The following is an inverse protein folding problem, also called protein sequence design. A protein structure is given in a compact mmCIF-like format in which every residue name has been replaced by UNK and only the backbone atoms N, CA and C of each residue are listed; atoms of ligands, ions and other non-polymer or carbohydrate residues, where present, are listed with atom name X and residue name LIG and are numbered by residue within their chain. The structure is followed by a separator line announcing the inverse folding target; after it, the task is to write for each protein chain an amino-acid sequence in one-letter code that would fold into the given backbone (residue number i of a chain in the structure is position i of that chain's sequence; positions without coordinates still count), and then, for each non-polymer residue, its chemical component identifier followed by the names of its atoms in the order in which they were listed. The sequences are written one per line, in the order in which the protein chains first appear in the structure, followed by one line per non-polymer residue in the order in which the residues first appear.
data_IF_501284377016
#
_entry.id   IF_501284377016
#
_cell.length_a   1.000
_cell.length_b   1.000
_cell.length_c   1.000
_cell.angle_alpha   90.00
_cell.angle_beta   90.00
_cell.angle_gamma   90.00
#
_symmetry.space_group_name_H-M   'P 1'
#
loop_
_entity.id
_entity.type
_entity.pdbx_description
1 polymer ?
#
# COMPACT_ATOMS: atom_id res chain seq x y z
N UNK A 1 31.37 -50.05 -12.00
CA UNK A 1 32.60 -48.85 -11.61
C UNK A 1 31.74 -48.01 -11.83
N UNK A 2 30.68 -47.69 -10.89
CA UNK A 2 30.45 -46.24 -10.68
C UNK A 2 31.16 -45.15 -10.31
N UNK A 3 31.08 -44.35 -11.09
CA UNK A 3 31.97 -43.11 -10.69
C UNK A 3 30.68 -42.03 -9.56
N UNK A 4 30.91 -42.52 -8.22
CA UNK A 4 29.90 -41.30 -8.11
C UNK A 4 31.06 -40.22 -8.02
N UNK A 5 30.71 -38.84 -8.56
CA UNK A 5 31.49 -37.86 -8.29
C UNK A 5 31.62 -37.48 -6.88
N UNK A 6 33.46 -37.48 -6.37
CA UNK A 6 33.41 -36.86 -5.17
C UNK A 6 32.79 -35.83 -4.49
N UNK A 7 31.68 -35.73 -3.54
CA UNK A 7 31.03 -34.56 -2.85
C UNK A 7 32.13 -33.90 -2.58
N UNK A 8 32.38 -32.35 -3.07
CA UNK A 8 33.61 -31.25 -3.06
C UNK A 8 32.35 -30.30 -2.43
N UNK A 9 32.31 -30.01 -0.92
CA UNK A 9 32.17 -29.25 -0.10
C UNK A 9 32.68 -27.82 -0.69
N UNK A 10 33.79 -27.31 -0.55
CA UNK A 10 34.13 -26.20 -1.06
C UNK A 10 33.66 -25.29 -2.45
N UNK A 11 33.58 -26.33 -3.53
CA UNK A 11 32.44 -25.99 -5.07
C UNK A 11 30.39 -25.51 -4.37
N UNK A 12 29.91 -26.64 -3.20
CA UNK A 12 28.98 -26.35 -2.95
C UNK A 12 28.13 -25.28 -2.28
N UNK A 13 28.95 -24.79 -1.19
CA UNK A 13 28.66 -24.10 0.32
C UNK A 13 28.09 -22.83 -0.30
N UNK A 14 28.98 -21.80 -1.67
CA UNK A 14 28.53 -20.83 -2.28
C UNK A 14 27.14 -20.84 -2.80
N UNK A 15 26.76 -22.12 -3.27
CA UNK A 15 25.16 -22.07 -4.02
C UNK A 15 24.41 -22.25 -2.55
N UNK A 16 24.66 -23.51 -1.82
CA UNK A 16 23.68 -23.82 -0.24
C UNK A 16 23.50 -21.98 0.69
N UNK A 17 24.78 -21.54 0.87
CA UNK A 17 24.70 -19.81 1.15
C UNK A 17 23.39 -18.91 0.19
N UNK A 18 23.31 -19.41 -1.10
CA UNK A 18 22.50 -18.37 -1.50
C UNK A 18 21.48 -18.78 -1.46
N UNK A 19 21.14 -20.03 -1.29
CA UNK A 19 19.96 -20.50 -1.28
C UNK A 19 19.02 -20.58 0.23
N UNK A 20 20.04 -20.73 1.34
CA UNK A 20 19.47 -20.48 2.74
C UNK A 20 19.35 -18.92 2.96
N UNK A 21 20.15 -17.72 2.05
CA UNK A 21 19.67 -16.27 2.32
C UNK A 21 18.58 -16.26 1.44
N UNK A 22 17.87 -16.75 0.57
CA UNK A 22 17.07 -17.08 -0.15
C UNK A 22 15.88 -17.50 0.48
N UNK A 23 15.81 -18.55 1.26
CA UNK A 23 14.97 -19.20 2.17
C UNK A 23 14.90 -17.89 3.32
N UNK A 24 16.03 -17.86 3.91
CA UNK A 24 15.53 -16.74 4.90
C UNK A 24 14.85 -15.78 4.59
N UNK A 25 15.26 -15.36 3.40
CA UNK A 25 14.31 -13.93 2.86
C UNK A 25 12.94 -14.02 2.57
N UNK A 26 12.53 -15.49 1.93
CA UNK A 26 11.03 -15.43 1.64
C UNK A 26 10.14 -16.25 2.83
N UNK A 27 10.67 -16.41 3.73
CA UNK A 27 10.82 -16.30 4.89
C UNK A 27 10.13 -15.25 6.39
N UNK A 28 11.46 -14.39 6.06
CA UNK A 28 11.05 -13.22 6.56
C UNK A 28 10.12 -12.45 5.81
N UNK A 29 10.16 -12.31 4.56
CA UNK A 29 8.59 -11.55 4.03
C UNK A 29 7.44 -12.18 4.16
N UNK A 30 7.26 -13.43 4.61
CA UNK A 30 6.26 -14.24 4.66
C UNK A 30 5.37 -13.76 6.79
N UNK A 31 6.50 -13.96 7.56
CA UNK A 31 6.41 -13.36 8.39
C UNK A 31 6.17 -11.92 8.56
N UNK A 32 6.78 -11.07 7.83
CA UNK A 32 6.25 -9.73 7.79
C UNK A 32 4.73 -9.73 7.33
N UNK A 33 4.90 -10.03 6.26
CA UNK A 33 3.28 -10.54 5.59
C UNK A 33 1.97 -10.88 6.80
N UNK A 34 2.37 -11.37 7.30
CA UNK A 34 1.43 -12.14 8.18
C UNK A 34 1.37 -11.51 9.62
N UNK A 35 2.53 -10.93 9.79
CA UNK A 35 2.50 -10.04 11.00
C UNK A 35 1.71 -8.42 10.82
N UNK A 36 1.76 -8.30 9.84
CA UNK A 36 0.95 -6.83 9.24
C UNK A 36 -0.53 -7.15 9.00
N UNK A 37 -0.96 -8.33 8.37
CA UNK A 37 -2.38 -8.92 8.56
C UNK A 37 -2.86 -9.16 9.78
N UNK A 38 -2.35 -9.99 10.84
CA UNK A 38 -2.72 -9.80 12.09
C UNK A 38 -2.83 -8.44 12.98
N UNK A 39 -2.00 -7.29 12.03
CA UNK A 39 -2.14 -5.98 12.90
C UNK A 39 -2.70 -5.51 12.35
N UNK A 40 -3.31 -6.27 11.19
CA UNK A 40 -4.53 -5.30 10.42
C UNK A 40 -5.61 -5.33 11.13
N UNK A 41 -5.68 -6.25 11.24
CA UNK A 41 -6.89 -7.75 12.01
C UNK A 41 -7.20 -6.91 12.93
N UNK A 42 -6.44 -6.45 13.89
CA UNK A 42 -6.66 -6.37 15.53
C UNK A 42 -6.93 -4.64 15.07
N UNK A 43 -6.63 -3.62 14.93
CA UNK A 43 -7.26 -2.20 14.29
C UNK A 43 -8.25 -2.59 13.79
N UNK A 44 -8.76 -3.37 12.68
CA UNK A 44 -9.93 -3.92 12.60
C UNK A 44 -11.11 -4.08 13.48
N UNK A 45 -10.12 -4.68 14.35
CA UNK A 45 -11.91 -4.99 15.55
C UNK A 45 -11.86 -4.35 16.52
N UNK A 46 -10.76 -3.10 16.45
CA UNK A 46 -10.86 -2.27 17.70
C UNK A 46 -11.51 -1.12 16.97
N UNK A 47 -11.84 -0.60 15.64
CA UNK A 47 -12.59 0.14 14.63
C UNK A 47 -14.33 -0.72 14.54
N UNK A 48 -14.22 -1.74 14.46
CA UNK A 48 -15.90 -2.40 14.31
C UNK A 48 -16.29 -2.40 15.67
N UNK A 49 -15.37 -2.67 17.10
CA UNK A 49 -15.71 -2.04 18.49
C UNK A 49 -16.28 -1.19 18.64
N UNK A 50 -15.67 0.06 17.69
CA UNK A 50 -15.85 1.29 18.34
C UNK A 50 -15.21 2.05 19.10
N UNK A 51 -13.83 1.27 19.58
CA UNK A 51 -12.69 1.91 20.80
C UNK A 51 -12.05 2.92 20.43
N UNK A 52 -11.58 3.33 18.99
CA UNK A 52 -11.24 3.59 18.30
C UNK A 52 -11.49 5.16 18.27
N UNK A 53 -13.16 5.78 18.43
CA UNK A 53 -13.72 6.70 18.18
C UNK A 53 -13.68 7.66 18.95
N UNK A 54 -13.10 7.38 20.04
CA UNK A 54 -13.39 8.47 21.12
C UNK A 54 -11.74 9.37 20.90
N UNK A 55 -10.39 8.52 20.11
CA UNK A 55 -9.51 8.80 19.63
C UNK A 55 -9.93 9.60 18.21
N UNK A 56 -10.04 9.01 17.56
CA UNK A 56 -10.45 9.66 16.62
C UNK A 56 -11.32 11.03 16.73
N UNK A 57 -12.31 11.05 17.08
CA UNK A 57 -12.93 12.64 17.80
C UNK A 57 -11.75 13.18 18.11
N UNK A 58 -11.41 13.01 19.32
CA UNK A 58 -10.23 13.65 19.91
C UNK A 58 -8.87 14.73 18.98
N UNK A 59 -8.88 13.90 18.18
CA UNK A 59 -7.66 14.12 16.96
C UNK A 59 -8.33 15.12 16.06
N UNK A 60 -9.98 14.65 15.62
CA UNK A 60 -10.81 15.57 14.94
C UNK A 60 -10.88 17.39 15.37
N UNK A 61 -11.46 17.28 16.82
CA UNK A 61 -11.08 18.34 18.03
C UNK A 61 -9.93 18.96 17.77
N UNK A 62 -9.07 18.51 18.22
CA UNK A 62 -7.52 19.18 18.23
C UNK A 62 -6.98 19.84 16.74
N UNK A 63 -7.81 19.79 15.67
CA UNK A 63 -7.63 19.87 14.19
C UNK A 63 -8.59 21.11 13.69
N UNK A 64 -9.79 21.10 14.48
CA UNK A 64 -10.89 22.41 14.35
C UNK A 64 -10.52 23.33 15.08
N UNK A 65 -10.69 24.58 14.62
CA UNK A 65 -11.30 25.87 15.28
C UNK A 65 -12.39 25.74 16.41
N UNK A 66 -12.31 26.33 17.70
CA UNK A 66 -12.93 25.76 19.05
C UNK A 66 -14.18 27.01 18.49
N UNK A 67 -15.71 26.26 18.38
CA UNK A 67 -17.20 26.65 17.85
C UNK A 67 -17.03 27.00 16.05
N UNK A 68 -16.46 26.40 15.34
CA UNK A 68 -16.70 26.19 14.16
C UNK A 68 -15.94 24.89 13.86
N UNK A 69 -17.24 24.07 13.48
CA UNK A 69 -16.66 22.72 12.94
C UNK A 69 -16.29 22.31 11.66
N UNK A 70 -16.38 23.21 10.94
CA UNK A 70 -16.30 23.33 9.39
C UNK A 70 -14.57 23.97 9.50
N UNK A 71 -14.17 24.66 10.17
CA UNK A 71 -12.84 25.92 9.74
C UNK A 71 -11.45 24.49 10.06
N UNK A 72 -10.91 24.29 9.74
CA UNK A 72 -9.39 23.46 10.61
C UNK A 72 -8.34 24.61 10.62
N UNK A 73 -7.79 24.51 11.45
CA UNK A 73 -6.51 25.10 12.66
C UNK A 73 -5.66 25.38 11.28
N UNK A 74 -5.15 26.88 10.73
CA UNK A 74 -4.10 26.62 10.14
C UNK A 74 -4.56 27.67 8.47
N UNK A 75 -3.13 28.34 7.94
CA UNK A 75 -3.54 29.04 7.16
C UNK A 75 -3.86 28.36 5.84
N UNK A 76 -5.11 29.45 5.01
CA UNK A 76 -5.38 28.86 3.68
C UNK A 76 -5.18 27.72 2.83
N UNK A 77 -3.35 27.90 2.66
CA UNK A 77 -2.59 27.07 1.74
C UNK A 77 -2.28 25.55 2.00
N UNK A 78 -2.30 25.24 3.53
CA UNK A 78 -2.70 23.81 4.16
C UNK A 78 -3.40 23.40 3.72
N UNK A 79 -4.94 23.92 3.64
CA UNK A 79 -6.06 22.84 3.59
C UNK A 79 -5.87 23.19 1.65
N UNK A 80 -5.30 23.44 0.89
CA UNK A 80 -5.28 23.14 -0.30
C UNK A 80 -4.06 22.65 -0.76
N UNK A 81 -3.05 22.52 0.18
CA UNK A 81 -2.05 21.65 0.06
C UNK A 81 -2.86 20.23 0.50
N UNK A 82 -3.51 20.01 1.15
CA UNK A 82 -3.50 18.79 2.15
C UNK A 82 -4.64 18.15 0.97
N UNK A 83 -5.68 19.04 0.22
CA UNK A 83 -6.08 18.43 -0.77
C UNK A 83 -5.52 17.79 -1.86
N UNK A 84 -5.26 18.72 -2.25
CA UNK A 84 -4.08 18.32 -3.75
C UNK A 84 -3.20 17.01 -3.27
N UNK A 85 -2.49 17.14 -2.15
CA UNK A 85 -1.61 15.51 -1.67
C UNK A 85 -2.41 14.55 -1.68
N UNK A 86 -3.80 14.52 -0.90
CA UNK A 86 -4.47 13.38 -1.38
C UNK A 86 -5.55 13.21 -2.56
N UNK A 87 -5.23 13.71 -3.18
CA UNK A 87 -6.01 13.88 -4.79
C UNK A 87 -4.91 12.78 -5.60
N UNK A 88 -3.53 12.72 -5.50
CA UNK A 88 -2.55 11.73 -5.55
C UNK A 88 -3.30 10.73 -5.50
N UNK A 89 -3.51 10.26 -4.24
CA UNK A 89 -3.81 8.71 -4.04
C UNK A 89 -5.84 8.37 -4.85
N UNK A 90 -5.92 9.63 -5.31
CA UNK A 90 -7.13 9.25 -5.67
C UNK A 90 -7.58 8.01 -7.01
N UNK A 91 -8.45 7.49 -7.13
CA UNK A 91 -8.65 6.47 -8.21
C UNK A 91 -8.16 6.89 -9.78
N UNK A 92 -8.46 8.32 -9.98
CA UNK A 92 -8.47 8.49 -11.38
C UNK A 92 -6.60 8.24 -11.28
N UNK A 93 -5.87 9.29 -10.44
CA UNK A 93 -4.24 9.24 -10.59
C UNK A 93 -3.76 8.06 -10.17
N UNK A 94 -4.38 7.24 -9.82
CA UNK A 94 -3.92 5.89 -9.62
C UNK A 94 -4.14 4.85 -10.79
N UNK A 95 -5.17 4.78 -11.44
CA UNK A 95 -5.95 4.59 -12.49
C UNK A 95 -4.69 5.08 -13.69
N UNK A 96 -4.37 6.44 -13.39
CA UNK A 96 -3.53 6.89 -15.16
C UNK A 96 -2.21 6.18 -14.94
N UNK A 97 -1.59 6.32 -13.59
CA UNK A 97 -0.26 5.22 -13.16
C UNK A 97 -0.35 4.17 -13.67
N UNK A 98 -1.14 3.64 -13.34
CA UNK A 98 -1.24 2.36 -13.47
C UNK A 98 -1.16 1.73 -15.08
N UNK A 99 -2.01 2.78 -15.50
CA UNK A 99 -1.98 2.38 -16.88
C UNK A 99 -0.73 2.76 -18.17
N UNK A 100 -0.03 3.89 -17.45
CA UNK A 100 1.15 4.35 -17.89
C UNK A 100 2.65 3.82 -17.75
N UNK A 101 2.60 3.29 -16.36
CA UNK A 101 3.87 2.24 -15.91
C UNK A 101 3.25 0.81 -17.03
N UNK A 102 2.37 0.39 -17.06
CA UNK A 102 1.59 -1.30 -17.94
C UNK A 102 2.36 -0.59 -19.45
N UNK A 103 1.85 0.48 -19.83
CA UNK A 103 2.23 0.66 -21.44
C UNK A 103 3.94 0.94 -21.83
N UNK A 104 4.41 1.50 -20.39
CA UNK A 104 6.01 2.06 -21.04
C UNK A 104 6.06 0.31 -20.34
N UNK A 105 6.31 -0.51 -19.71
CA UNK A 105 6.25 -1.96 -19.34
C UNK A 105 6.29 -2.61 -20.65
N UNK A 106 4.58 -2.69 -21.02
CA UNK A 106 4.56 -3.58 -22.29
C UNK A 106 5.64 -2.59 -23.81
N UNK A 107 5.82 -1.80 -24.07
CA UNK A 107 7.15 -1.19 -24.72
C UNK A 107 7.95 -1.89 -24.57
N UNK A 108 8.73 -1.67 -23.18
CA UNK A 108 9.80 -2.39 -22.97
C UNK A 108 9.66 -3.97 -23.21
N UNK A 109 8.98 -4.73 -23.37
CA UNK A 109 8.65 -5.98 -23.63
C UNK A 109 8.67 -6.84 -22.51
N UNK A 110 8.33 -5.81 -21.41
CA UNK A 110 8.65 -6.73 -19.67
C UNK A 110 7.20 -7.08 -19.42
N UNK A 111 6.51 -7.71 -20.13
CA UNK A 111 5.43 -8.19 -19.86
C UNK A 111 4.42 -8.68 -18.32
N UNK A 112 5.83 -9.19 -17.87
CA UNK A 112 5.95 -10.45 -16.57
C UNK A 112 5.47 -8.99 -15.46
N UNK A 113 6.01 -7.84 -15.56
CA UNK A 113 6.40 -6.63 -14.31
C UNK A 113 4.92 -5.95 -14.30
N UNK A 114 4.67 -5.88 -16.23
CA UNK A 114 3.38 -5.39 -16.15
C UNK A 114 2.12 -6.34 -15.89
N UNK A 115 2.14 -7.29 -15.63
CA UNK A 115 1.00 -8.38 -15.32
C UNK A 115 1.54 -8.19 -13.79
N UNK A 116 2.14 -8.43 -13.18
CA UNK A 116 2.23 -8.40 -11.70
C UNK A 116 1.64 -6.73 -10.98
N UNK A 117 1.78 -5.57 -11.65
CA UNK A 117 0.94 -4.81 -11.20
C UNK A 117 -0.09 -4.73 -11.78
N UNK A 118 -0.45 -5.07 -12.56
CA UNK A 118 -2.16 -5.07 -12.69
C UNK A 118 -2.81 -6.21 -11.68
N UNK A 119 -2.15 -7.24 -11.39
CA UNK A 119 -2.73 -8.10 -10.52
C UNK A 119 -2.77 -7.62 -9.15
N UNK A 120 -1.53 -7.10 -9.06
CA UNK A 120 -1.33 -6.21 -7.67
C UNK A 120 -2.40 -5.58 -7.44
N UNK A 121 -2.65 -4.47 -8.39
CA UNK A 121 -3.57 -3.51 -8.24
C UNK A 121 -5.23 -4.02 -8.52
N UNK A 122 -5.35 -4.49 -9.27
CA UNK A 122 -6.57 -5.55 -9.39
C UNK A 122 -6.74 -6.23 -8.01
N UNK A 123 -6.00 -7.27 -7.63
CA UNK A 123 -5.71 -7.70 -5.69
C UNK A 123 -6.24 -6.74 -4.90
N UNK A 124 -5.76 -5.90 -4.82
CA UNK A 124 -5.77 -4.16 -3.98
C UNK A 124 -7.04 -4.18 -3.95
N UNK A 125 -7.85 -3.63 -4.77
CA UNK A 125 -9.45 -3.03 -5.22
C UNK A 125 -9.68 -4.24 -4.90
N UNK A 126 -10.25 -5.37 -5.17
CA UNK A 126 -11.17 -6.33 -4.83
C UNK A 126 -10.93 -6.85 -3.11
N UNK A 127 -9.77 -6.53 -2.71
CA UNK A 127 -9.36 -7.67 -1.54
C UNK A 127 -10.65 -5.56 -0.28
N UNK A 128 -10.16 -4.77 -0.65
CA UNK A 128 -10.43 -3.69 -0.08
C UNK A 128 -12.15 -3.58 -0.33
N UNK A 129 -12.94 -3.47 -1.63
CA UNK A 129 -14.52 -3.81 -1.75
C UNK A 129 -14.26 -5.13 -0.99
N UNK A 130 -14.23 -6.21 -0.88
CA UNK A 130 -14.85 -7.75 -0.02
C UNK A 130 -14.63 -7.26 1.28
N UNK A 131 -13.28 -5.88 1.90
CA UNK A 131 -13.66 -5.78 3.73
C UNK A 131 -14.82 -5.04 3.36
N UNK A 132 -14.97 -4.47 2.82
CA UNK A 132 -16.31 -3.14 3.06
C UNK A 132 -17.53 -4.02 2.91
N UNK A 133 -17.85 -5.22 1.90
CA UNK A 133 -18.58 -6.01 2.37
C UNK A 133 -18.82 -6.53 3.42
N UNK A 134 -18.27 -7.54 3.84
CA UNK A 134 -17.51 -7.77 5.24
C UNK A 134 -17.78 -7.31 6.42
N UNK A 135 -17.45 -6.21 6.51
CA UNK A 135 -17.84 -5.13 7.98
C UNK A 135 -19.17 -4.09 7.67
N UNK A 136 -19.57 -4.22 6.88
CA UNK A 136 -21.24 -3.80 6.59
C UNK A 136 -21.99 -3.04 7.35
N UNK A 137 -21.05 -1.50 7.42
CA UNK A 137 -21.78 -0.81 8.36
C UNK A 137 -23.26 -0.18 7.64
N UNK A 138 -24.26 -0.50 8.35
CA UNK A 138 -25.44 0.24 8.07
C UNK A 138 -25.43 1.54 7.83
N UNK A 139 -26.02 2.01 6.70
CA UNK A 139 -25.86 3.95 6.81
C UNK A 139 -26.59 4.62 6.95
N UNK A 140 -26.46 5.36 7.97
CA UNK A 140 -27.82 6.16 8.78
C UNK A 140 -28.18 7.15 7.55
N UNK A 141 -29.74 7.29 7.44
CA UNK A 141 -30.19 8.11 6.21
C UNK A 141 -29.75 9.31 5.32
N UNK A 142 -30.57 9.35 4.51
CA UNK A 142 -29.98 10.37 3.16
C UNK A 142 -29.98 11.69 3.21
N UNK A 143 -30.06 12.12 4.64
CA UNK A 143 -30.20 13.62 4.78
C UNK A 143 -29.05 14.55 4.79
N UNK A 144 -28.16 13.62 5.08
CA UNK A 144 -26.71 14.58 5.53
C UNK A 144 -25.59 14.37 4.90
N UNK A 145 -25.74 14.08 2.86
CA UNK A 145 -25.00 13.70 2.05
C UNK A 145 -24.74 15.23 1.87
N UNK A 146 -23.86 15.59 1.85
CA UNK A 146 -23.41 16.99 1.55
C UNK A 146 -22.00 16.90 0.57
N UNK A 147 -21.51 15.51 -0.06
CA UNK A 147 -20.57 14.99 -1.19
C UNK A 147 -20.96 13.91 -1.30
N UNK A 148 -21.11 13.03 -2.25
CA UNK A 148 -21.20 11.74 -2.83
C UNK A 148 -19.40 11.23 -2.82
N UNK A 149 -19.36 11.10 -1.33
CA UNK A 149 -18.49 9.96 -0.55
C UNK A 149 -18.91 8.32 -1.38
N UNK A 150 -18.38 7.91 -2.39
CA UNK A 150 -19.01 6.44 -3.05
C UNK A 150 -18.24 5.54 -1.95
N UNK A 151 -17.31 5.96 -1.48
CA UNK A 151 -16.67 4.57 -0.69
C UNK A 151 -17.13 4.43 0.64
N UNK A 152 -16.86 3.12 1.44
CA UNK A 152 -16.95 3.31 3.14
C UNK A 152 -15.81 3.32 3.73
N UNK A 153 -16.05 4.46 4.81
CA UNK A 153 -15.02 4.91 6.14
C UNK A 153 -13.67 4.02 6.02
N UNK A 154 -14.45 2.43 6.10
CA UNK A 154 -12.98 1.62 6.95
C UNK A 154 -13.15 0.44 5.56
N UNK A 155 -12.04 0.04 5.02
CA UNK A 155 -10.63 0.69 5.38
C UNK A 155 -10.78 1.49 4.45
N UNK A 156 -9.93 2.82 4.25
CA UNK A 156 -9.75 4.01 3.10
C UNK A 156 -9.41 2.77 1.75
N UNK A 157 -10.19 3.18 0.78
CA UNK A 157 -9.94 2.38 -0.58
C UNK A 157 -8.60 3.21 -1.38
N UNK A 158 -8.93 4.53 -0.85
CA UNK A 158 -7.47 5.52 -1.79
C UNK A 158 -6.32 5.24 -1.06
N UNK A 159 -6.18 5.18 0.18
CA UNK A 159 -4.91 4.66 1.29
C UNK A 159 -4.54 3.22 0.69
N UNK A 160 -5.59 2.23 0.66
CA UNK A 160 -5.11 0.74 0.38
C UNK A 160 -4.47 0.90 -1.21
N UNK A 161 -5.02 1.64 -2.03
CA UNK A 161 -4.57 1.47 -3.48
C UNK A 161 -3.30 2.31 -3.64
N UNK A 162 -3.35 3.18 -2.81
CA UNK A 162 -1.91 3.93 -3.26
C UNK A 162 -0.69 3.13 -2.25
N UNK A 163 -0.97 2.23 -1.29
CA UNK A 163 0.02 1.70 -0.76
C UNK A 163 0.21 0.68 -1.60
N UNK A 164 -0.24 -0.10 -2.37
CA UNK A 164 -0.38 -0.98 -3.10
C UNK A 164 0.51 -0.79 -4.58
N UNK A 165 -0.05 0.50 -5.00
CA UNK A 165 0.30 0.94 -6.26
C UNK A 165 1.79 1.79 -6.48
N UNK A 166 1.76 2.55 -5.35
CA UNK A 166 3.39 3.51 -5.42
C UNK A 166 4.59 2.28 -4.84
N UNK A 167 4.17 1.31 -3.97
CA UNK A 167 5.55 0.44 -3.39
C UNK A 167 5.39 -0.63 -4.65
N UNK A 168 4.62 -0.77 -5.29
CA UNK A 168 5.23 -1.56 -6.31
C UNK A 168 5.88 -1.02 -7.26
N UNK A 169 5.26 0.76 -7.65
CA UNK A 169 6.23 1.11 -9.03
C UNK A 169 7.86 1.48 -8.10
N UNK A 170 7.68 1.50 -6.49
CA UNK A 170 8.90 1.59 -5.86
C UNK A 170 9.75 0.48 -6.31
N UNK A 171 9.13 -0.65 -5.63
CA UNK A 171 9.71 -2.19 -6.10
C UNK A 171 10.55 -2.04 -7.49
N UNK A 172 9.41 -1.72 -8.50
CA UNK A 172 9.68 -2.29 -9.93
C UNK A 172 10.80 -1.16 -10.13
N UNK A 173 10.84 0.12 -9.93
CA UNK A 173 12.51 0.97 -10.36
C UNK A 173 13.20 0.63 -9.34
N UNK A 174 13.38 -0.09 -8.10
CA UNK A 174 14.91 -0.31 -7.54
C UNK A 174 14.77 -1.39 -8.24
N UNK A 175 14.18 -2.43 -8.66
CA UNK A 175 14.82 -3.81 -9.45
C UNK A 175 15.57 -3.08 -10.67
N UNK A 176 14.97 -2.80 -11.46
CA UNK A 176 16.14 -1.87 -12.39
C UNK A 176 16.99 -0.87 -12.85
N UNK A 177 17.32 -0.40 -10.80
CA UNK A 177 18.36 0.58 -10.57
C UNK A 177 19.52 -0.55 -10.45
N UNK A 178 20.66 -0.06 -11.00
CA UNK A 178 21.84 -0.95 -11.03
C UNK A 178 22.39 0.04 -9.46
N UNK A 179 22.44 1.48 -8.90
CA UNK A 179 23.16 1.69 -7.97
C UNK A 179 22.02 1.61 -6.54
N UNK A 180 22.89 0.71 -5.56
CA UNK A 180 22.27 0.87 -3.88
C UNK A 180 21.80 2.51 -3.67
N UNK A 181 22.29 3.57 -4.14
CA UNK A 181 22.01 4.74 -3.73
C UNK A 181 19.99 4.97 -4.29
N UNK A 182 19.82 4.50 -5.66
CA UNK A 182 18.66 4.95 -6.62
C UNK A 182 17.51 3.87 -5.76
N UNK A 183 17.99 2.86 -5.95
CA UNK A 183 17.37 1.48 -4.97
C UNK A 183 16.37 2.50 -3.57
N UNK A 184 17.37 2.94 -2.74
CA UNK A 184 16.89 3.24 -1.51
C UNK A 184 15.76 4.71 -1.62
N UNK A 185 16.22 5.30 -2.78
CA UNK A 185 15.77 6.47 -3.52
C UNK A 185 14.29 5.84 -3.72
N UNK A 186 13.84 5.16 -4.40
CA UNK A 186 13.03 4.57 -4.94
C UNK A 186 11.71 3.98 -4.12
N UNK A 187 12.83 3.35 -3.19
CA UNK A 187 11.77 2.46 -2.14
C UNK A 187 11.22 3.60 -1.13
N UNK A 188 12.05 4.58 -1.14
CA UNK A 188 11.97 5.74 0.16
C UNK A 188 10.57 6.61 -0.44
N UNK A 189 10.57 6.86 -1.88
CA UNK A 189 9.81 7.43 -2.41
C UNK A 189 8.75 7.16 -2.31
N UNK A 190 8.75 6.10 -2.56
CA UNK A 190 7.34 4.86 -2.97
C UNK A 190 6.82 5.07 -1.50
N UNK A 191 7.41 4.70 -0.11
CA UNK A 191 7.01 4.54 0.77
C UNK A 191 6.32 5.91 1.43
N UNK A 192 7.58 7.27 0.96
CA UNK A 192 6.84 8.54 1.06
C UNK A 192 5.06 8.45 1.04
N UNK A 193 5.40 8.55 -0.55
CA UNK A 193 3.94 8.39 -1.27
C UNK A 193 3.11 7.50 -0.82
N UNK A 194 2.47 6.90 0.08
CA UNK A 194 1.83 5.72 0.32
C UNK A 194 1.39 6.11 1.47
N UNK A 195 2.69 6.69 2.46
CA UNK A 195 1.83 7.60 3.82
C UNK A 195 1.03 9.18 3.64
N UNK A 196 0.75 9.60 2.40
CA UNK A 196 0.28 11.19 2.20
C UNK A 196 -1.15 10.94 1.79
#
# INVERSE_FOLDING_TARGET
MTLFPAFDPRRRLPALLRAARRELGATAALLIAALSALAFLSIAEEVAEGETRAIDLAILDALRQPGQPRELIGPDWLHVAAIDITALGSLAVLGLLILLAFALLACLRQWGEGLLLLIGAGGGLAISQGLKLLFGRERPDMDYRAVEAVNASFPSGHAMLSAVVFLTLGALAARFAQRKRLKALALGSAVALSLL
#
